data_IF_125365356127
#
_entry.id   IF_125365356127
#
_cell.length_a   1.000
_cell.length_b   1.000
_cell.length_c   1.000
_cell.angle_alpha   90.00
_cell.angle_beta   90.00
_cell.angle_gamma   90.00
#
_symmetry.space_group_name_H-M   'P 1'
#
loop_
_entity.id
_entity.type
_entity.pdbx_description
1 polymer ?
#
# COMPACT_ATOMS: atom_id res chain seq x y z
N UNK A 1 -8.08 25.86 23.29
CA UNK A 1 -8.29 25.55 21.62
C UNK A 1 -8.86 23.58 21.15
N UNK A 2 -9.93 24.05 20.61
CA UNK A 2 -10.56 22.78 19.85
C UNK A 2 -9.40 21.85 19.16
N UNK A 3 -9.00 21.09 19.55
CA UNK A 3 -7.49 20.03 18.70
C UNK A 3 -8.70 19.71 17.01
N UNK A 4 -7.73 20.11 16.62
CA UNK A 4 -8.30 19.73 14.65
C UNK A 4 -7.74 18.20 14.62
N UNK A 5 -8.62 18.48 13.83
CA UNK A 5 -8.72 16.52 13.67
C UNK A 5 -9.10 16.35 12.28
N UNK A 6 -8.39 15.73 11.46
CA UNK A 6 -8.66 15.14 10.16
C UNK A 6 -9.13 13.55 10.14
N UNK A 7 -10.15 13.47 9.07
CA UNK A 7 -10.72 12.09 8.59
C UNK A 7 -10.13 12.36 7.33
N UNK A 8 -9.11 11.06 6.85
CA UNK A 8 -8.85 10.80 5.28
C UNK A 8 -9.49 9.25 5.11
N UNK A 9 -10.09 9.22 4.12
CA UNK A 9 -11.39 8.32 3.61
C UNK A 9 -10.09 7.80 2.42
N UNK A 10 -9.95 6.11 2.38
CA UNK A 10 -9.56 5.74 1.17
C UNK A 10 -9.55 4.16 1.51
N UNK A 11 -10.59 3.75 0.49
CA UNK A 11 -11.18 2.25 1.23
C UNK A 11 -10.20 1.13 0.10
N UNK A 12 -10.26 1.75 -1.01
CA UNK A 12 -9.42 0.47 -2.38
C UNK A 12 -8.43 1.40 -3.05
N UNK A 13 -7.75 1.04 -3.93
CA UNK A 13 -7.36 -0.59 -4.14
C UNK A 13 -5.88 -0.55 -3.44
N UNK A 14 -5.55 -1.85 -2.82
CA UNK A 14 -4.13 -2.18 -2.21
C UNK A 14 -3.12 -1.05 -2.27
N UNK A 15 -2.79 -0.83 -3.57
CA UNK A 15 -1.61 -0.25 -3.62
C UNK A 15 -1.85 1.47 -4.18
N UNK A 16 -3.13 1.67 -4.10
CA UNK A 16 -3.83 3.50 -3.96
C UNK A 16 -3.66 3.74 -2.59
N UNK A 17 -4.07 2.37 -1.80
CA UNK A 17 -4.34 3.06 0.22
C UNK A 17 -2.79 3.18 0.06
N UNK A 18 -1.91 2.21 -0.23
CA UNK A 18 -0.18 2.39 0.01
C UNK A 18 -0.06 3.71 -0.23
N UNK A 19 -0.40 3.96 -1.16
CA UNK A 19 0.21 5.67 -2.39
C UNK A 19 -0.13 6.61 -1.42
N UNK A 20 -0.94 6.25 -0.11
CA UNK A 20 -1.44 7.62 0.83
C UNK A 20 -0.12 8.10 1.95
N UNK A 21 0.33 6.81 2.05
CA UNK A 21 1.22 6.71 3.15
C UNK A 21 2.71 7.68 3.33
N UNK A 22 3.08 7.66 2.13
CA UNK A 22 3.85 8.90 2.39
C UNK A 22 3.42 10.51 2.50
N UNK A 23 2.07 10.63 1.84
CA UNK A 23 1.67 12.05 2.37
C UNK A 23 0.94 12.13 3.62
N UNK A 24 0.19 11.14 4.05
CA UNK A 24 -0.52 11.38 5.28
C UNK A 24 0.96 11.06 6.54
N UNK A 25 2.18 10.25 6.44
CA UNK A 25 3.52 11.02 7.20
C UNK A 25 3.32 12.50 6.98
N UNK A 26 3.99 12.57 6.18
CA UNK A 26 4.41 13.66 5.43
C UNK A 26 3.57 15.03 6.27
N UNK A 27 2.32 15.06 6.31
CA UNK A 27 1.04 15.73 7.26
C UNK A 27 1.68 15.66 8.34
N UNK A 28 1.82 14.32 9.04
CA UNK A 28 1.95 13.91 10.50
C UNK A 28 2.94 14.84 10.76
N UNK A 29 4.17 14.59 9.93
CA UNK A 29 5.37 15.53 10.79
C UNK A 29 5.66 17.06 10.46
N UNK A 30 4.71 17.48 9.24
CA UNK A 30 4.62 18.80 9.08
C UNK A 30 3.60 19.17 10.23
N UNK A 31 2.66 19.08 10.67
CA UNK A 31 1.52 19.09 11.61
C UNK A 31 1.33 18.56 12.49
N UNK A 32 2.16 18.11 13.55
CA UNK A 32 1.92 17.31 15.12
C UNK A 32 1.14 17.57 15.81
N UNK A 33 0.22 18.78 16.08
CA UNK A 33 -1.02 18.69 17.53
C UNK A 33 -1.95 18.93 16.04
N UNK A 34 -2.17 18.40 15.07
CA UNK A 34 -3.42 18.02 13.74
C UNK A 34 -3.62 16.47 14.26
N UNK A 35 -4.49 16.26 14.69
CA UNK A 35 -5.17 14.75 14.83
C UNK A 35 -5.20 14.06 13.38
N UNK A 36 -4.84 12.99 12.81
CA UNK A 36 -5.15 12.53 11.98
C UNK A 36 -5.84 11.10 12.02
N UNK A 37 -7.23 10.27 11.01
CA UNK A 37 -7.26 9.18 11.85
C UNK A 37 -7.92 8.84 9.52
N UNK A 38 -7.37 7.48 9.83
CA UNK A 38 -7.63 7.19 8.51
C UNK A 38 -8.57 5.96 8.45
N UNK A 39 -9.88 5.92 7.43
CA UNK A 39 -10.68 4.93 7.24
C UNK A 39 -10.50 4.48 6.18
N UNK A 40 -10.52 3.38 6.74
CA UNK A 40 -9.54 2.12 5.26
C UNK A 40 -10.52 0.98 5.88
N UNK A 41 -10.83 -0.04 4.32
CA UNK A 41 -10.94 -0.88 5.03
C UNK A 41 -9.64 -2.27 6.08
N UNK A 42 -10.43 -3.16 6.62
CA UNK A 42 -9.43 -3.96 7.75
C UNK A 42 -7.94 -4.14 7.31
N UNK A 43 -8.11 -4.22 5.85
CA UNK A 43 -6.27 -4.79 5.50
C UNK A 43 -5.35 -3.64 5.75
N UNK A 44 -6.17 -2.62 5.42
CA UNK A 44 -4.91 -1.18 5.30
C UNK A 44 -4.37 -1.28 7.37
N UNK A 45 -4.93 -1.46 8.03
CA UNK A 45 -4.04 -1.72 9.58
C UNK A 45 -3.10 -1.08 9.60
N UNK A 46 -2.30 -2.18 9.07
CA UNK A 46 -0.21 -2.04 9.27
C UNK A 46 -0.07 -1.33 8.30
N UNK A 47 -0.58 -0.14 7.29
CA UNK A 47 -0.09 1.06 6.71
C UNK A 47 0.17 2.31 7.40
N UNK A 48 -0.90 2.03 8.63
CA UNK A 48 -1.35 3.65 9.34
C UNK A 48 -1.19 3.10 10.91
N UNK A 49 -0.96 2.10 11.81
CA UNK A 49 -1.35 1.69 13.01
C UNK A 49 0.18 2.56 13.72
N UNK A 50 1.27 2.38 13.41
CA UNK A 50 2.85 2.93 13.47
C UNK A 50 2.98 4.05 12.96
N UNK A 51 2.27 4.62 12.08
CA UNK A 51 3.00 5.29 11.03
C UNK A 51 3.52 6.59 12.22
N UNK A 52 2.75 7.34 12.84
CA UNK A 52 3.07 8.12 13.45
C UNK A 52 1.87 8.52 14.95
N UNK A 53 2.68 9.12 15.80
CA UNK A 53 1.97 9.55 17.19
C UNK A 53 0.72 9.83 16.84
N UNK A 54 0.56 11.46 15.74
CA UNK A 54 -1.03 11.27 15.67
C UNK A 54 -1.71 11.29 14.69
N UNK A 55 -1.16 10.36 14.26
CA UNK A 55 -2.20 8.90 12.80
C UNK A 55 -2.77 7.97 13.67
N UNK A 56 -4.10 7.71 13.43
CA UNK A 56 -4.59 6.41 14.04
C UNK A 56 -5.21 6.18 13.13
N UNK A 57 -5.81 4.63 12.96
CA UNK A 57 -6.58 4.26 11.91
C UNK A 57 -8.36 3.52 12.47
N UNK A 58 -8.88 3.65 11.99
CA UNK A 58 -10.20 3.16 11.53
C UNK A 58 -11.02 2.06 10.35
N UNK A 59 -11.13 1.10 10.90
CA UNK A 59 -11.55 0.28 9.81
C UNK A 59 -12.92 0.21 9.44
N UNK A 60 -13.48 -0.08 8.44
CA UNK A 60 -14.70 0.57 7.61
C UNK A 60 -14.95 -1.09 6.76
N UNK A 61 -15.26 -2.04 7.33
CA UNK A 61 -15.74 -3.15 6.46
C UNK A 61 -16.76 -2.64 5.46
N UNK A 62 -16.91 -2.00 4.26
CA UNK A 62 -17.63 -1.61 3.28
C UNK A 62 -18.74 -3.07 2.36
N UNK A 63 -17.61 -3.74 2.68
CA UNK A 63 -18.43 -5.16 2.11
C UNK A 63 -19.88 -6.10 2.88
N UNK A 64 -19.69 -5.70 4.44
CA UNK A 64 -20.00 -6.64 5.20
C UNK A 64 -21.08 -5.53 6.02
N UNK A 65 -20.79 -5.29 7.05
CA UNK A 65 -20.95 -4.43 7.77
C UNK A 65 -21.35 -2.90 7.56
N UNK A 66 -20.65 -2.25 7.08
CA UNK A 66 -21.61 -0.79 6.20
C UNK A 66 -21.95 -0.89 4.77
N UNK A 67 -22.38 -2.29 4.17
CA UNK A 67 -22.65 -2.62 2.94
C UNK A 67 -24.10 -1.73 2.95
N UNK A 68 -24.71 -0.67 1.61
CA UNK A 68 -25.47 -0.03 1.38
C UNK A 68 -25.58 0.86 1.82
N UNK A 69 -26.91 1.55 1.43
CA UNK A 69 -26.92 2.88 2.29
C UNK A 69 -27.19 2.97 3.76
N UNK A 70 -27.82 1.80 3.91
CA UNK A 70 -28.25 1.68 5.79
C UNK A 70 -26.72 1.82 6.49
N UNK A 71 -26.03 0.74 6.10
CA UNK A 71 -24.75 0.18 6.27
C UNK A 71 -23.86 1.54 6.34
N UNK A 72 -24.05 2.34 5.08
CA UNK A 72 -23.25 4.01 5.15
C UNK A 72 -23.64 5.00 6.21
N UNK A 73 -24.67 5.11 6.22
CA UNK A 73 -25.53 5.87 7.47
C UNK A 73 -25.19 5.25 9.23
N UNK A 74 -25.04 4.11 9.21
CA UNK A 74 -24.48 3.66 10.36
C UNK A 74 -23.04 4.24 10.75
N UNK A 75 -21.83 4.12 9.67
CA UNK A 75 -20.75 4.57 9.68
C UNK A 75 -21.15 6.05 9.55
N UNK A 76 -21.30 6.39 9.43
CA UNK A 76 -21.71 8.30 9.14
C UNK A 76 -21.63 8.35 10.27
N UNK A 77 -23.01 8.22 11.65
CA UNK A 77 -23.37 8.31 12.95
C UNK A 77 -21.90 7.85 13.64
N UNK A 78 -21.43 6.93 13.23
CA UNK A 78 -20.40 6.49 14.20
C UNK A 78 -19.06 7.64 14.01
N UNK A 79 -18.97 8.17 12.22
CA UNK A 79 -17.81 9.02 12.56
C UNK A 79 -18.19 10.56 13.21
N UNK A 80 -19.48 11.15 12.53
CA UNK A 80 -19.65 12.43 13.80
C UNK A 80 -19.36 12.16 15.33
N UNK A 81 -19.27 10.90 15.49
CA UNK A 81 -19.40 10.92 17.02
C UNK A 81 -17.85 11.48 17.43
N UNK A 82 -16.69 11.29 16.29
CA UNK A 82 -15.46 11.55 16.31
C UNK A 82 -15.04 12.81 16.25
N UNK A 83 -16.21 13.72 16.04
CA UNK A 83 -15.59 15.26 16.51
C UNK A 83 -14.66 15.68 15.43
N UNK A 84 -14.72 15.12 13.95
CA UNK A 84 -13.67 15.89 13.26
C UNK A 84 -13.94 17.33 13.06
N UNK A 85 -12.67 17.80 12.50
CA UNK A 85 -12.84 19.34 11.81
C UNK A 85 -12.41 19.80 10.66
N UNK A 86 -12.50 18.71 9.94
CA UNK A 86 -12.29 18.12 8.36
C UNK A 86 -12.47 17.14 7.56
N UNK A 87 -12.62 16.99 6.38
CA UNK A 87 -12.29 15.26 5.82
C UNK A 87 -12.05 15.72 4.29
N UNK A 88 -11.26 14.19 4.64
CA UNK A 88 -10.02 14.37 2.76
C UNK A 88 -10.60 13.24 2.41
N UNK A 89 -11.35 13.43 1.63
CA UNK A 89 -11.48 12.38 0.49
C UNK A 89 -10.71 11.75 -0.75
N UNK A 90 -10.15 11.18 -0.01
CA UNK A 90 -8.81 10.40 -1.04
C UNK A 90 -9.58 9.45 -2.53
N UNK A 91 -10.31 8.94 -2.22
CA UNK A 91 -11.07 8.22 -2.89
C UNK A 91 -12.22 8.57 -4.07
N UNK A 92 -12.64 9.39 -3.99
CA UNK A 92 -13.93 10.01 -4.60
C UNK A 92 -14.82 8.88 -5.49
N UNK A 93 -15.74 8.11 -4.69
CA UNK A 93 -16.57 7.04 -5.47
C UNK A 93 -17.12 6.98 -4.93
N UNK A 94 -18.64 5.78 -5.19
CA UNK A 94 -20.19 6.17 -4.76
C UNK A 94 -20.11 6.18 -3.11
N UNK A 95 -19.15 5.73 -2.57
CA UNK A 95 -19.52 5.02 -1.02
C UNK A 95 -18.85 5.73 -0.61
N UNK A 96 -18.06 6.93 -0.85
CA UNK A 96 -17.09 7.91 -0.38
C UNK A 96 -17.78 9.37 -0.62
N UNK A 97 -18.42 9.56 -1.83
CA UNK A 97 -19.18 9.93 -2.46
C UNK A 97 -20.40 10.51 -1.45
N UNK A 98 -21.18 8.96 -1.38
CA UNK A 98 -22.24 9.68 -0.36
C UNK A 98 -21.84 10.06 1.33
N UNK A 99 -20.60 9.58 1.69
CA UNK A 99 -20.20 9.76 3.30
C UNK A 99 -20.31 11.57 2.68
N UNK A 100 -19.25 12.02 2.04
CA UNK A 100 -18.96 13.41 1.93
C UNK A 100 -20.07 14.31 1.87
N UNK A 101 -21.49 13.59 1.08
CA UNK A 101 -22.28 15.00 0.66
C UNK A 101 -22.83 14.82 1.65
N UNK A 102 -22.90 13.71 2.95
CA UNK A 102 -23.26 13.65 4.30
C UNK A 102 -22.59 14.92 4.85
N UNK A 103 -21.24 14.96 4.99
CA UNK A 103 -20.52 15.74 5.79
C UNK A 103 -20.57 17.10 5.04
N UNK A 104 -20.92 17.65 3.73
CA UNK A 104 -21.63 18.41 3.59
C UNK A 104 -23.26 19.36 3.52
N UNK A 105 -23.54 18.29 4.05
CA UNK A 105 -25.04 18.75 4.47
C UNK A 105 -25.13 18.96 5.85
N UNK A 106 -24.15 18.70 6.84
CA UNK A 106 -23.54 18.98 7.78
C UNK A 106 -22.69 20.03 8.20
N UNK A 107 -21.95 20.89 7.43
CA UNK A 107 -21.46 22.05 7.24
C UNK A 107 -19.89 21.50 7.93
N UNK A 108 -20.07 20.37 7.37
CA UNK A 108 -18.04 20.02 7.75
C UNK A 108 -17.16 20.76 6.86
N UNK A 109 -16.00 21.19 6.98
CA UNK A 109 -14.69 21.41 5.71
C UNK A 109 -14.63 20.26 4.85
N UNK A 110 -14.73 19.99 4.07
CA UNK A 110 -14.59 18.84 3.02
C UNK A 110 -13.95 19.37 1.83
N UNK A 111 -12.68 18.15 1.38
CA UNK A 111 -12.17 17.89 0.04
C UNK A 111 -12.00 16.70 -0.32
N UNK A 112 -12.25 16.56 -1.50
CA UNK A 112 -12.15 15.02 -2.41
C UNK A 112 -11.26 15.50 -3.21
N UNK A 113 -10.53 14.30 -4.00
CA UNK A 113 -9.32 14.72 -4.94
C UNK A 113 -9.78 14.41 -6.73
N UNK A 114 -9.06 15.46 -7.22
CA UNK A 114 -9.58 15.40 -8.33
C UNK A 114 -8.76 14.48 -8.87
N UNK A 115 -9.35 13.27 -9.76
CA UNK A 115 -8.56 12.28 -10.21
C UNK A 115 -8.39 12.52 -11.96
N UNK A 116 -8.23 14.15 -12.20
CA UNK A 116 -7.74 14.39 -13.50
C UNK A 116 -8.38 13.26 -14.80
N UNK A 117 -9.71 13.51 -15.05
CA UNK A 117 -9.99 11.95 -15.74
C UNK A 117 -10.24 12.36 -17.04
N UNK A 118 -10.39 13.98 -17.37
CA UNK A 118 -10.28 14.67 -18.76
C UNK A 118 -8.74 14.26 -19.30
N UNK A 119 -8.27 14.56 -18.27
CA UNK A 119 -6.43 14.64 -18.90
C UNK A 119 -6.08 13.26 -19.37
N UNK A 120 -6.75 12.17 -18.75
CA UNK A 120 -5.97 10.99 -18.50
C UNK A 120 -6.50 10.34 -20.24
N UNK A 121 -8.03 11.02 -20.46
CA UNK A 121 -8.83 10.50 -21.73
C UNK A 121 -7.92 10.80 -22.68
N UNK A 122 -7.27 12.13 -23.02
CA UNK A 122 -6.42 13.16 -23.71
C UNK A 122 -5.26 12.12 -24.21
N UNK A 123 -4.58 11.18 -23.13
CA UNK A 123 -3.11 10.33 -23.17
C UNK A 123 -3.56 9.10 -24.38
N UNK A 124 -4.96 8.61 -23.96
CA UNK A 124 -5.23 7.62 -24.58
C UNK A 124 -6.13 7.49 -25.96
N UNK A 125 -6.33 9.12 -26.35
CA UNK A 125 -7.71 9.34 -27.27
C UNK A 125 -6.55 9.31 -28.61
N UNK A 126 -7.63 8.17 -29.73
CA UNK A 126 -6.98 8.00 -30.65
C UNK A 126 -6.90 8.48 -31.90
N UNK A 127 -7.93 9.81 -31.54
CA UNK A 127 -7.83 11.26 -32.65
C UNK A 127 -7.47 12.31 -31.55
N UNK A 128 -6.66 13.19 -31.57
CA UNK A 128 -6.03 14.27 -31.05
C UNK A 128 -5.81 13.99 -29.69
N UNK A 129 -4.77 13.21 -29.72
CA UNK A 129 -3.79 12.56 -28.64
C UNK A 129 -3.00 14.33 -27.70
N UNK A 130 -2.88 14.31 -26.94
CA UNK A 130 -2.36 15.27 -26.18
C UNK A 130 -1.76 14.59 -24.97
N UNK A 131 0.09 14.60 -25.35
CA UNK A 131 1.01 14.08 -24.34
C UNK A 131 1.44 15.24 -23.15
N UNK A 132 0.49 15.71 -22.56
CA UNK A 132 0.85 16.00 -21.38
C UNK A 132 0.78 15.57 -19.93
N UNK A 133 1.60 15.38 -19.23
CA UNK A 133 2.00 14.77 -18.09
C UNK A 133 0.96 15.14 -17.20
N UNK A 134 0.23 14.50 -16.55
CA UNK A 134 -0.42 14.58 -15.20
C UNK A 134 -0.01 14.70 -13.88
N UNK A 135 -0.33 15.26 -13.09
CA UNK A 135 -0.10 15.18 -11.61
C UNK A 135 0.05 13.70 -11.28
N UNK A 136 1.02 13.19 -10.41
CA UNK A 136 0.97 12.44 -9.95
C UNK A 136 0.23 11.93 -8.67
N UNK A 137 -0.07 10.23 -8.28
CA UNK A 137 -1.08 10.32 -7.40
C UNK A 137 -0.57 11.09 -5.63
N UNK A 138 0.36 11.46 -5.76
CA UNK A 138 0.88 12.02 -4.22
C UNK A 138 0.70 13.88 -4.29
N UNK A 139 0.64 14.35 -5.62
CA UNK A 139 0.18 15.24 -6.00
C UNK A 139 -1.24 15.73 -5.49
N UNK A 140 -1.91 14.73 -6.56
CA UNK A 140 -3.44 14.46 -6.30
C UNK A 140 -3.87 14.52 -4.94
N UNK A 141 -3.14 13.85 -3.41
CA UNK A 141 -3.24 13.91 -2.43
C UNK A 141 -2.95 14.82 -2.00
N UNK A 142 -1.82 15.30 -2.09
CA UNK A 142 -1.51 16.46 -1.27
C UNK A 142 -2.58 17.80 -1.47
N UNK A 143 -3.03 18.19 -2.62
CA UNK A 143 -3.68 19.15 -3.02
C UNK A 143 -4.85 18.77 -2.22
N UNK A 144 -5.44 17.84 -1.87
CA UNK A 144 -6.42 17.68 -1.00
C UNK A 144 -6.12 18.16 0.50
N UNK A 145 -5.22 17.97 0.67
CA UNK A 145 -4.90 18.80 2.44
C UNK A 145 -4.38 19.85 2.18
N UNK A 146 -4.02 20.81 0.72
CA UNK A 146 -4.27 22.00 0.50
C UNK A 146 -5.74 22.99 0.80
N UNK A 147 -6.02 22.14 -0.18
CA UNK A 147 -7.80 22.59 -0.05
C UNK A 147 -7.80 22.87 1.34
N UNK A 148 -7.80 21.64 2.54
CA UNK A 148 -8.18 22.09 3.53
C UNK A 148 -7.48 22.82 4.45
N UNK A 149 -6.53 23.58 3.94
CA UNK A 149 -5.01 24.53 4.35
C UNK A 149 -4.20 24.01 5.35
N UNK A 150 -4.27 22.97 4.85
CA UNK A 150 -2.70 21.70 4.88
C UNK A 150 -2.20 21.64 4.09
N UNK A 151 -1.09 22.58 3.54
CA UNK A 151 -0.37 22.22 1.97
C UNK A 151 0.93 21.30 3.01
N UNK A 152 1.16 20.50 2.15
CA UNK A 152 2.31 19.81 2.40
C UNK A 152 3.78 19.35 1.57
N UNK A 153 5.10 19.73 2.25
CA UNK A 153 5.75 19.38 1.19
C UNK A 153 6.06 17.82 1.48
N UNK A 154 6.31 16.95 0.31
CA UNK A 154 6.73 15.54 1.01
C UNK A 154 7.73 15.16 1.29
N UNK A 155 7.74 14.59 2.56
CA UNK A 155 8.99 14.41 3.40
C UNK A 155 8.56 12.68 3.61
N UNK A 156 8.97 11.88 2.94
CA UNK A 156 9.10 10.54 3.32
C UNK A 156 10.32 9.34 2.97
N UNK A 157 10.92 8.99 3.55
CA UNK A 157 12.02 7.76 3.26
C UNK A 157 11.75 6.56 3.38
N UNK A 158 10.95 5.86 4.32
CA UNK A 158 10.21 4.92 4.98
C UNK A 158 9.02 4.68 5.58
N UNK A 159 8.06 3.73 5.50
CA UNK A 159 6.67 3.42 6.56
C UNK A 159 7.71 3.26 7.78
N UNK A 160 9.32 3.04 7.84
CA UNK A 160 9.90 2.46 9.47
C UNK A 160 10.12 3.53 9.92
N UNK A 161 10.46 4.81 9.16
CA UNK A 161 11.16 5.76 9.49
C UNK A 161 12.86 6.14 8.52
N UNK A 162 13.07 6.86 9.15
CA UNK A 162 14.24 7.04 8.65
C UNK A 162 15.12 6.40 8.52
N UNK A 163 16.44 5.30 7.89
CA UNK A 163 16.80 4.47 7.96
C UNK A 163 16.88 3.20 8.30
N UNK A 164 15.75 2.93 8.88
CA UNK A 164 14.66 1.59 9.86
C UNK A 164 13.95 1.02 8.41
N UNK A 165 14.16 -0.04 9.23
CA UNK A 165 13.65 -1.61 8.53
C UNK A 165 12.61 -1.89 9.17
N UNK A 166 11.82 -2.94 8.72
CA UNK A 166 11.09 -3.99 9.82
C UNK A 166 11.54 -4.78 10.51
N UNK A 167 11.11 -5.37 11.96
CA UNK A 167 11.81 -6.26 12.63
C UNK A 167 11.50 -7.76 11.82
N UNK A 168 12.32 -8.46 11.77
CA UNK A 168 12.63 -9.41 10.85
C UNK A 168 12.48 -10.50 12.04
N UNK A 169 12.06 -10.29 13.53
CA UNK A 169 12.22 -11.40 14.60
C UNK A 169 10.65 -11.53 14.78
N UNK A 170 9.52 -10.83 14.03
CA UNK A 170 8.24 -10.71 13.90
C UNK A 170 8.11 -11.92 13.13
N UNK A 171 8.93 -12.39 11.73
CA UNK A 171 8.66 -13.55 11.43
C UNK A 171 8.46 -14.82 11.27
N UNK A 172 7.67 -15.81 10.71
CA UNK A 172 8.19 -16.77 10.99
C UNK A 172 9.49 -17.54 10.73
N UNK A 173 10.14 -18.38 11.38
CA UNK A 173 11.45 -18.93 11.12
C UNK A 173 11.68 -19.50 9.42
N UNK A 174 10.50 -20.29 8.78
CA UNK A 174 10.23 -20.74 8.07
C UNK A 174 10.45 -19.85 6.25
N UNK A 175 9.90 -18.36 6.57
CA UNK A 175 10.93 -17.47 5.94
C UNK A 175 11.66 -16.96 5.03
N UNK A 176 12.50 -17.93 6.47
CA UNK A 176 14.35 -17.67 5.78
C UNK A 176 14.68 -18.88 5.46
N UNK A 177 13.91 -19.99 5.33
CA UNK A 177 14.10 -21.44 4.96
C UNK A 177 14.35 -22.49 6.06
N UNK A 178 14.73 -23.73 5.48
CA UNK A 178 14.82 -24.66 5.88
C UNK A 178 16.11 -25.24 5.76
N UNK A 179 17.04 -26.26 7.36
CA UNK A 179 17.73 -26.87 6.94
C UNK A 179 19.48 -26.15 6.75
N UNK A 180 20.01 -26.66 5.75
CA UNK A 180 21.24 -26.34 5.33
C UNK A 180 21.19 -24.91 4.68
N UNK A 181 20.26 -24.80 3.74
CA UNK A 181 20.28 -23.14 3.27
C UNK A 181 19.15 -22.03 3.85
N UNK A 182 18.85 -22.63 4.90
CA UNK A 182 18.38 -21.56 5.99
C UNK A 182 19.20 -20.54 6.12
N UNK A 183 18.70 -19.00 6.05
CA UNK A 183 18.99 -17.68 6.24
C UNK A 183 19.33 -17.28 7.91
N UNK A 184 20.99 -17.78 8.11
CA UNK A 184 20.91 -17.13 9.41
C UNK A 184 20.89 -15.72 10.04
N UNK A 185 20.49 -15.41 10.43
CA UNK A 185 19.48 -13.67 11.13
C UNK A 185 20.72 -13.51 12.13
N UNK A 186 21.48 -14.61 13.13
CA UNK A 186 22.23 -14.00 13.93
C UNK A 186 23.50 -13.82 13.02
N UNK A 187 24.27 -13.69 11.84
CA UNK A 187 25.49 -13.02 10.86
C UNK A 187 24.77 -11.69 10.56
N UNK A 188 25.60 -10.94 11.21
CA UNK A 188 25.46 -9.78 11.47
C UNK A 188 25.50 -8.82 9.87
N UNK A 189 26.28 -10.15 9.05
CA UNK A 189 26.82 -9.62 7.84
C UNK A 189 26.04 -10.23 6.71
N UNK A 190 24.35 -9.92 6.53
CA UNK A 190 24.19 -10.79 5.37
C UNK A 190 24.59 -10.01 4.03
N UNK A 191 25.52 -10.78 3.75
CA UNK A 191 26.24 -10.12 2.50
C UNK A 191 25.93 -10.60 1.66
N UNK A 192 24.72 -11.33 1.29
CA UNK A 192 24.07 -11.45 0.17
C UNK A 192 22.89 -11.08 -0.45
N UNK A 193 22.58 -11.05 -1.28
CA UNK A 193 21.38 -9.98 -2.02
C UNK A 193 19.86 -10.80 -1.68
N UNK A 194 19.57 -9.85 -1.11
CA UNK A 194 17.96 -10.60 -1.25
C UNK A 194 17.17 -9.90 -2.29
N UNK A 195 16.62 -10.78 -2.81
CA UNK A 195 15.60 -10.24 -4.14
C UNK A 195 14.35 -10.85 -4.33
N UNK A 196 13.42 -9.82 -4.11
CA UNK A 196 11.85 -10.35 -4.20
C UNK A 196 10.98 -10.35 -5.47
N UNK A 197 10.51 -11.64 -5.96
CA UNK A 197 10.02 -11.75 -7.07
C UNK A 197 8.26 -11.73 -7.13
N UNK A 198 7.27 -10.57 -7.45
CA UNK A 198 5.80 -10.42 -7.61
C UNK A 198 5.78 -11.26 -8.87
N UNK A 199 5.16 -11.58 -9.33
CA UNK A 199 5.72 -12.16 -10.89
C UNK A 199 3.89 -12.45 -11.23
N UNK A 200 2.93 -11.76 -10.90
CA UNK A 200 1.56 -11.61 -11.00
C UNK A 200 0.87 -10.30 -10.94
N UNK A 201 -0.21 -10.11 -11.48
CA UNK A 201 -0.99 -8.76 -11.34
C UNK A 201 -2.79 -9.01 -11.33
N UNK A 202 -3.03 -7.85 -10.75
CA UNK A 202 -4.93 -8.28 -11.04
C UNK A 202 -5.43 -8.21 -12.14
N UNK A 203 -4.79 -8.00 -13.24
CA UNK A 203 -5.35 -7.68 -15.14
C UNK A 203 -4.38 -8.76 -15.85
N UNK A 204 -4.82 -9.40 -16.86
CA UNK A 204 -3.75 -10.40 -17.62
C UNK A 204 -2.95 -9.43 -18.25
N UNK A 205 -3.20 -8.49 -18.85
CA UNK A 205 -2.45 -7.70 -19.41
C UNK A 205 -1.26 -6.70 -18.99
N UNK A 206 -1.25 -7.04 -17.62
CA UNK A 206 -0.06 -6.64 -16.86
C UNK A 206 0.95 -7.47 -16.13
N UNK A 207 0.81 -8.78 -16.99
CA UNK A 207 1.51 -10.10 -16.23
C UNK A 207 2.14 -10.27 -17.32
N UNK A 208 3.84 -10.42 -17.14
CA UNK A 208 4.59 -11.16 -17.79
C UNK A 208 4.50 -12.64 -18.46
N UNK A 209 4.77 -12.81 -19.73
CA UNK A 209 4.11 -14.45 -19.28
C UNK A 209 5.00 -15.08 -18.68
N UNK A 210 4.48 -16.30 -18.00
CA UNK A 210 4.96 -17.18 -16.80
C UNK A 210 6.01 -17.62 -17.35
N UNK A 211 6.29 -18.10 -17.88
CA UNK A 211 7.39 -19.01 -18.83
C UNK A 211 8.25 -18.54 -19.11
N UNK A 212 8.36 -16.95 -19.57
CA UNK A 212 9.36 -16.78 -19.55
C UNK A 212 9.84 -15.59 -18.44
N UNK A 213 8.58 -15.76 -17.13
CA UNK A 213 9.05 -15.32 -16.08
C UNK A 213 10.15 -16.26 -15.08
N UNK A 214 9.81 -17.55 -15.04
CA UNK A 214 11.08 -18.69 -15.02
C UNK A 214 12.22 -19.03 -15.43
N UNK A 215 12.25 -18.42 -16.95
CA UNK A 215 13.97 -18.23 -17.02
C UNK A 215 14.19 -17.30 -16.90
N UNK A 216 13.60 -15.83 -16.14
CA UNK A 216 14.24 -14.70 -15.50
C UNK A 216 14.85 -15.43 -13.82
N UNK A 217 13.91 -16.25 -13.27
CA UNK A 217 14.65 -16.91 -12.21
C UNK A 217 15.52 -17.81 -12.12
N UNK A 218 15.69 -18.18 -13.44
CA UNK A 218 16.96 -19.11 -13.78
C UNK A 218 18.06 -18.37 -13.93
N UNK A 219 17.79 -17.61 -14.55
CA UNK A 219 19.38 -16.31 -15.00
C UNK A 219 19.69 -15.64 -13.51
N UNK A 220 18.29 -15.26 -12.66
CA UNK A 220 18.81 -14.66 -11.48
C UNK A 220 19.55 -16.18 -10.33
N UNK A 221 19.07 -17.37 -10.59
CA UNK A 221 19.98 -18.32 -9.70
C UNK A 221 21.46 -18.30 -10.60
N UNK A 222 21.48 -18.42 -11.46
CA UNK A 222 22.84 -18.41 -12.11
C UNK A 222 23.75 -17.56 -12.49
N UNK A 223 23.17 -16.42 -12.21
CA UNK A 223 24.34 -14.62 -11.85
C UNK A 223 24.20 -14.49 -10.69
N UNK A 224 23.55 -15.27 -9.86
CA UNK A 224 23.77 -14.53 -8.04
C UNK A 224 23.35 -16.16 -7.81
N UNK A 225 24.56 -16.91 -7.48
CA UNK A 225 23.89 -18.22 -6.81
C UNK A 225 23.92 -18.20 -5.75
N UNK A 226 24.39 -17.01 -4.51
CA UNK A 226 24.01 -17.08 -3.45
C UNK A 226 23.18 -16.26 -2.53
N UNK A 227 22.42 -15.33 -3.93
CA UNK A 227 21.38 -14.71 -3.82
C UNK A 227 19.60 -14.97 -2.90
N UNK A 228 19.18 -14.52 -1.53
CA UNK A 228 17.99 -15.37 -1.53
C UNK A 228 16.72 -14.68 -2.13
N UNK A 229 15.98 -15.58 -3.11
CA UNK A 229 15.14 -15.28 -3.87
C UNK A 229 13.35 -15.37 -3.16
N UNK A 230 12.69 -14.68 -3.04
CA UNK A 230 11.34 -14.34 -2.17
C UNK A 230 10.28 -14.39 -2.99
N UNK A 231 8.87 -15.45 -3.27
CA UNK A 231 8.16 -15.03 -4.02
C UNK A 231 7.10 -14.19 -3.17
N UNK A 232 6.89 -13.55 -4.05
CA UNK A 232 5.63 -12.85 -3.55
C UNK A 232 4.24 -12.54 -4.69
N UNK A 233 3.21 -13.16 -3.72
CA UNK A 233 1.80 -13.15 -4.55
C UNK A 233 0.70 -13.78 -3.58
N UNK A 234 -0.36 -14.35 -4.12
CA UNK A 234 -1.04 -15.39 -3.43
C UNK A 234 -2.33 -15.42 -4.33
N UNK A 235 -2.90 -16.32 -3.43
CA UNK A 235 -4.21 -16.79 -4.37
C UNK A 235 -4.51 -18.18 -5.07
N UNK A 236 -6.09 -18.37 -5.43
CA UNK A 236 -5.74 -19.64 -5.52
C UNK A 236 -4.98 -20.49 -7.23
N UNK A 237 -4.28 -19.16 -7.77
CA UNK A 237 -4.29 -19.62 -8.87
C UNK A 237 -2.84 -18.82 -8.86
N UNK A 238 -2.08 -18.35 -8.27
CA UNK A 238 -1.12 -17.66 -8.13
C UNK A 238 -0.24 -18.96 -7.36
N UNK A 239 -0.63 -19.14 -6.03
CA UNK A 239 -0.02 -20.43 -5.14
C UNK A 239 0.64 -21.66 -5.66
N UNK A 240 -0.14 -21.92 -6.73
CA UNK A 240 0.47 -23.59 -7.32
C UNK A 240 1.76 -23.10 -8.16
N UNK A 241 1.84 -22.15 -8.55
CA UNK A 241 3.00 -21.62 -9.68
C UNK A 241 4.16 -21.90 -8.67
N UNK A 242 4.03 -20.60 -7.57
CA UNK A 242 5.03 -20.51 -6.83
C UNK A 242 5.64 -21.70 -6.10
N UNK A 243 4.53 -22.48 -5.73
CA UNK A 243 5.04 -23.56 -5.12
C UNK A 243 5.92 -24.43 -5.42
N UNK A 244 5.12 -24.61 -7.24
CA UNK A 244 6.14 -25.42 -8.00
C UNK A 244 7.77 -25.04 -8.30
N UNK A 245 7.56 -23.79 -8.31
CA UNK A 245 8.97 -23.18 -8.35
C UNK A 245 9.61 -23.11 -7.50
N UNK A 246 9.39 -23.00 -6.35
CA UNK A 246 9.83 -23.49 -4.70
C UNK A 246 10.88 -24.69 -4.95
N UNK A 247 9.53 -25.48 -5.02
CA UNK A 247 9.97 -27.31 -5.27
C UNK A 247 11.24 -27.56 -6.01
N UNK A 248 10.99 -26.97 -7.38
CA UNK A 248 12.08 -27.36 -8.37
C UNK A 248 13.56 -26.23 -7.97
N UNK A 249 13.38 -25.23 -7.44
CA UNK A 249 14.58 -24.18 -7.22
C UNK A 249 15.25 -24.16 -6.08
N UNK A 250 16.12 -24.56 -5.00
CA UNK A 250 16.44 -24.36 -3.65
C UNK A 250 15.88 -23.51 -3.32
N UNK A 251 16.92 -22.32 -3.62
CA UNK A 251 17.49 -20.85 -3.47
C UNK A 251 16.30 -19.86 -3.93
N UNK A 252 14.66 -20.73 -3.91
CA UNK A 252 13.45 -19.88 -4.07
C UNK A 252 12.80 -20.60 -2.73
N UNK A 253 12.29 -19.28 -1.83
CA UNK A 253 11.36 -19.31 -0.83
C UNK A 253 10.20 -19.04 -1.52
N UNK A 254 9.03 -19.55 -1.36
CA UNK A 254 7.41 -19.07 -1.08
C UNK A 254 7.07 -18.37 0.16
N UNK A 255 7.47 -17.28 -0.05
CA UNK A 255 7.36 -16.32 1.22
C UNK A 255 5.93 -15.95 1.59
N UNK A 256 4.96 -15.89 0.72
CA UNK A 256 3.63 -15.49 0.96
C UNK A 256 2.72 -16.99 1.42
N UNK A 257 3.88 -18.10 1.62
CA UNK A 257 3.14 -19.52 1.98
C UNK A 257 3.25 -19.22 3.51
N UNK A 258 4.56 -18.28 3.94
CA UNK A 258 4.68 -18.46 5.34
C UNK A 258 4.34 -17.20 6.08
N UNK A 259 4.24 -16.06 5.46
CA UNK A 259 3.60 -14.88 5.97
C UNK A 259 2.46 -14.77 6.32
N UNK A 260 1.84 -14.32 7.53
CA UNK A 260 0.77 -14.02 7.74
C UNK A 260 -0.12 -12.44 7.61
N UNK A 261 -0.12 -12.05 6.33
CA UNK A 261 -0.72 -10.94 6.16
C UNK A 261 -0.01 -9.75 5.92
N UNK A 262 -0.41 -8.64 5.37
CA UNK A 262 0.24 -7.93 5.06
C UNK A 262 1.45 -6.69 6.36
N UNK A 263 1.20 -7.23 7.51
CA UNK A 263 2.51 -6.74 8.07
C UNK A 263 3.69 -7.68 8.26
N UNK A 264 3.59 -8.55 7.95
CA UNK A 264 4.89 -9.57 7.67
C UNK A 264 5.51 -9.19 6.34
N UNK A 265 4.53 -9.07 5.48
CA UNK A 265 4.70 -9.05 4.29
C UNK A 265 5.33 -7.34 3.89
N UNK A 266 5.20 -6.36 4.30
CA UNK A 266 5.87 -5.24 4.69
C UNK A 266 7.09 -5.12 5.22
N UNK A 267 7.28 -6.06 6.65
CA UNK A 267 8.61 -6.20 6.80
C UNK A 267 9.89 -7.13 5.72
N UNK A 268 9.11 -7.80 5.55
CA UNK A 268 9.96 -9.08 4.53
C UNK A 268 10.86 -7.90 3.37
N UNK A 269 9.61 -7.03 3.30
CA UNK A 269 9.62 -6.34 1.22
C UNK A 269 11.07 -5.12 2.11
N UNK A 270 11.05 -4.75 3.26
CA UNK A 270 11.74 -3.77 3.97
C UNK A 270 13.44 -3.77 3.98
N UNK A 271 13.53 -5.24 3.61
CA UNK A 271 14.55 -5.52 3.45
C UNK A 271 15.57 -5.77 2.44
N UNK A 272 14.56 -6.08 1.16
CA UNK A 272 14.57 -6.43 0.11
C UNK A 272 15.89 -5.49 -0.56
N UNK A 273 16.98 -6.45 -1.53
CA UNK A 273 17.77 -5.21 -2.13
C UNK A 273 16.95 -4.62 -3.42
N UNK A 274 16.30 -5.62 -4.18
CA UNK A 274 15.54 -5.01 -5.33
C UNK A 274 14.27 -5.82 -5.21
N UNK A 275 13.24 -5.66 -5.39
CA UNK A 275 11.71 -6.08 -5.76
C UNK A 275 11.20 -6.29 -7.48
N UNK A 276 11.77 -7.15 -8.27
CA UNK A 276 11.01 -7.52 -9.53
C UNK A 276 9.57 -7.87 -9.86
N UNK A 277 8.86 -6.57 -10.18
CA UNK A 277 7.38 -6.67 -9.88
C UNK A 277 6.66 -6.28 -11.24
N UNK A 278 5.33 -7.26 -11.17
CA UNK A 278 4.59 -6.54 -12.00
C UNK A 278 4.06 -5.14 -11.52
N UNK A 279 2.68 -4.53 -12.82
CA UNK A 279 2.22 -3.22 -11.96
C UNK A 279 1.22 -3.80 -11.61
N UNK A 280 1.60 -4.18 -9.87
CA UNK A 280 0.67 -4.89 -9.15
C UNK A 280 1.12 -4.01 -7.75
N UNK A 281 -0.04 -4.88 -6.99
CA UNK A 281 0.41 -3.64 -5.31
C UNK A 281 1.48 -3.97 -4.68
N UNK A 282 2.26 -4.92 -4.70
CA UNK A 282 3.48 -5.59 -4.67
C UNK A 282 4.61 -4.06 -5.20
N UNK A 283 4.62 -3.93 -5.94
CA UNK A 283 5.48 -2.76 -6.74
C UNK A 283 5.47 -1.28 -5.85
N UNK A 284 3.97 -1.22 -5.41
CA UNK A 284 3.27 -0.09 -4.44
C UNK A 284 3.94 -0.18 -3.20
N UNK A 285 4.10 -1.86 -2.59
CA UNK A 285 3.98 -1.37 -0.83
C UNK A 285 5.56 -1.82 -1.30
N UNK A 286 6.69 -1.87 -2.37
CA UNK A 286 8.13 -1.92 -2.67
C UNK A 286 8.43 -0.19 -2.07
N UNK A 287 7.93 0.66 -2.19
CA UNK A 287 7.94 2.19 -2.84
C UNK A 287 8.04 1.85 -0.85
N UNK A 288 7.19 2.16 0.08
CA UNK A 288 7.19 2.64 1.38
C UNK A 288 8.16 2.09 2.23
#
# INVERSE_FOLDING_TARGET
>A
MKTEHILVIRFSAMGDVAMTVPVIQSLAKQYPKVRITVLSRPFARPFFEDLAPNVGFMEADIKEEYKGVKGLNALYRRLIAKQFTAIADLHSVLRSDYLRMRFNLDNFKVAHIDKHRKGKRKLVASNGKKLVQQPTSFQNYADVFAQLGYPIHMDFTSIYGDGKQGDLSILPQEVFGVGENAISLEDKHITEPWIGIAPFAAHEGKIYPIQLMEKVIQRLIHNHPHAHIFLFGGGKDETPVMNDWAEKYPQLINASSHLNGLKQELILISHLHVLVSMDSANMHLASL
#
